data_IF_357881133004
#
_entry.id   IF_357881133004
#
_cell.length_a   1.000
_cell.length_b   1.000
_cell.length_c   1.000
_cell.angle_alpha   90.00
_cell.angle_beta   90.00
_cell.angle_gamma   90.00
#
_symmetry.space_group_name_H-M   'P 1'
#
loop_
_entity.id
_entity.type
_entity.pdbx_description
1 polymer ?
#
# COMPACT_ATOMS: atom_id res chain seq x y z
N UNK A 1 -2.31 0.19 13.21
CA UNK A 1 -1.25 0.29 11.56
C UNK A 1 -0.01 0.58 11.89
N UNK A 2 1.25 0.34 11.56
CA UNK A 2 2.21 0.19 12.05
C UNK A 2 2.93 0.75 10.34
N UNK A 3 3.72 1.83 10.82
CA UNK A 3 4.26 1.88 8.85
C UNK A 3 5.78 2.18 9.71
N UNK A 4 6.60 1.56 8.64
CA UNK A 4 8.26 1.82 8.68
C UNK A 4 8.89 2.56 7.56
N UNK A 5 9.45 3.85 7.67
CA UNK A 5 10.55 4.04 7.20
C UNK A 5 11.40 4.14 7.38
N UNK A 6 12.89 4.71 6.25
CA UNK A 6 13.81 4.47 6.27
C UNK A 6 14.23 5.37 7.45
N UNK A 7 15.44 4.97 8.22
CA UNK A 7 16.42 5.75 9.23
C UNK A 7 15.90 6.37 10.28
N UNK A 8 14.66 6.29 10.42
CA UNK A 8 13.56 6.21 11.73
C UNK A 8 12.86 7.42 11.79
N UNK A 9 11.94 7.75 11.69
CA UNK A 9 10.79 7.20 12.86
C UNK A 9 10.13 6.16 12.26
N UNK A 10 9.64 5.17 13.06
CA UNK A 10 8.36 4.35 12.55
C UNK A 10 6.98 5.69 13.13
N UNK A 11 5.99 5.16 12.11
CA UNK A 11 4.44 6.05 12.64
C UNK A 11 3.73 4.81 12.94
N UNK A 12 3.15 4.49 14.49
CA UNK A 12 1.81 3.72 15.15
C UNK A 12 0.21 4.39 15.17
N UNK A 13 -0.30 4.15 14.68
CA UNK A 13 -1.59 4.50 15.32
C UNK A 13 -2.67 3.53 15.30
N UNK A 14 -3.66 3.63 15.79
CA UNK A 14 -5.09 2.94 15.65
C UNK A 14 -6.20 3.89 15.25
N UNK A 15 -7.15 2.96 14.21
CA UNK A 15 -8.01 3.55 13.90
C UNK A 15 -9.44 4.04 14.25
N UNK A 16 -9.86 5.04 14.05
CA UNK A 16 -11.28 5.53 15.12
C UNK A 16 -12.04 4.96 14.59
N UNK A 17 -12.89 5.16 13.60
CA UNK A 17 -14.07 4.13 13.12
C UNK A 17 -13.96 3.61 11.81
N UNK A 18 -12.70 3.78 10.93
CA UNK A 18 -12.82 3.34 9.55
C UNK A 18 -11.59 1.98 9.75
N UNK A 19 -11.99 0.66 9.37
CA UNK A 19 -11.08 -0.34 9.63
C UNK A 19 -9.45 0.04 9.13
N UNK A 20 -8.49 -0.69 9.85
CA UNK A 20 -7.60 -0.76 9.58
C UNK A 20 -6.95 -1.05 8.08
N UNK A 21 -7.88 -2.43 7.42
CA UNK A 21 -8.05 -2.87 6.00
C UNK A 21 -7.91 -1.83 4.61
N UNK A 22 -8.64 -0.68 4.91
CA UNK A 22 -8.86 0.01 4.69
C UNK A 22 -7.79 0.86 4.34
N UNK A 23 -7.33 1.43 5.24
CA UNK A 23 -6.00 2.60 5.34
C UNK A 23 -4.80 1.61 4.75
N UNK A 24 -4.74 0.45 5.32
CA UNK A 24 -3.50 -0.32 4.17
C UNK A 24 -4.09 -0.31 3.16
N UNK A 25 -5.11 -0.95 2.08
CA UNK A 25 -5.28 -0.65 0.96
C UNK A 25 -5.32 0.46 0.33
N UNK A 26 -5.55 1.76 1.13
CA UNK A 26 -4.82 2.79 0.68
C UNK A 26 -3.50 3.32 0.49
N UNK A 27 -2.44 2.89 1.48
CA UNK A 27 -1.24 2.94 1.40
C UNK A 27 -0.63 2.08 -0.03
N UNK A 28 -1.31 1.02 0.02
CA UNK A 28 -0.44 -0.57 -0.67
C UNK A 28 -1.17 0.25 -2.22
N UNK A 29 -2.23 0.96 -2.45
CA UNK A 29 -2.52 1.62 -3.49
C UNK A 29 -2.28 2.63 -4.23
N UNK A 30 -1.53 3.67 -3.59
CA UNK A 30 -0.45 4.88 -3.85
C UNK A 30 0.79 4.20 -4.13
N UNK A 31 1.23 3.12 -3.65
CA UNK A 31 2.62 2.70 -3.86
C UNK A 31 2.46 1.92 -5.15
N UNK A 32 1.38 1.33 -5.40
CA UNK A 32 0.98 0.62 -6.50
C UNK A 32 0.68 1.69 -7.67
N UNK A 33 0.56 2.88 -7.48
CA UNK A 33 -0.27 3.95 -8.69
C UNK A 33 0.84 4.87 -9.24
N UNK A 34 2.33 4.60 -7.94
CA UNK A 34 4.03 5.28 -7.82
C UNK A 34 4.50 4.52 -9.02
N UNK A 35 4.46 3.24 -9.10
CA UNK A 35 5.14 2.61 -10.03
C UNK A 35 4.68 1.93 -11.42
N UNK A 36 3.25 2.48 -11.85
CA UNK A 36 2.85 2.90 -13.12
C UNK A 36 3.02 3.77 -14.25
N UNK A 37 4.33 4.73 -13.33
CA UNK A 37 4.87 5.85 -14.33
C UNK A 37 6.50 5.56 -14.67
N UNK A 38 6.74 4.43 -14.37
CA UNK A 38 7.66 3.59 -14.50
C UNK A 38 7.37 2.22 -15.31
N UNK A 39 6.71 1.83 -15.35
CA UNK A 39 5.93 0.65 -16.38
C UNK A 39 5.38 1.43 -17.57
N UNK A 40 5.99 0.81 -18.86
CA UNK A 40 6.07 0.79 -19.72
C UNK A 40 4.75 -0.19 -20.51
N UNK A 41 4.29 -0.81 -19.89
CA UNK A 41 3.40 -2.29 -20.33
C UNK A 41 2.02 -0.80 -20.58
N UNK A 42 1.25 -2.03 -21.46
CA UNK A 42 -0.22 -0.95 -21.64
C UNK A 42 -1.10 -1.62 -20.62
N UNK A 43 -0.57 -2.76 -19.94
CA UNK A 43 -2.08 -3.85 -19.37
C UNK A 43 -1.55 -3.38 -17.60
N UNK A 44 -2.41 -3.31 -16.89
CA UNK A 44 -2.88 -3.26 -15.81
C UNK A 44 -1.98 -4.21 -14.98
N UNK A 45 -0.57 -4.30 -13.83
CA UNK A 45 -0.18 -5.53 -13.54
C UNK A 45 -0.77 -5.79 -12.26
N UNK A 46 -2.12 -6.70 -11.80
CA UNK A 46 -2.95 -7.00 -11.27
C UNK A 46 -2.53 -7.46 -10.21
N UNK A 47 -1.23 -8.71 -10.28
CA UNK A 47 -0.58 -9.54 -9.48
C UNK A 47 0.44 -8.75 -8.33
N UNK A 48 0.97 -7.60 -8.72
CA UNK A 48 1.51 -6.47 -7.74
C UNK A 48 0.65 -5.42 -7.30
N UNK A 49 -0.58 -5.28 -7.42
CA UNK A 49 -1.63 -4.80 -6.78
C UNK A 49 -1.95 -5.54 -5.58
N UNK A 50 -2.85 -6.54 -5.89
CA UNK A 50 -2.95 -7.96 -4.97
C UNK A 50 -1.95 -8.20 -3.84
N UNK A 51 -0.60 -8.04 -4.24
CA UNK A 51 0.14 -8.44 -3.71
C UNK A 51 0.63 -6.95 -2.37
N UNK A 52 0.11 -6.00 -2.84
CA UNK A 52 0.55 -4.62 -2.18
C UNK A 52 -0.63 -4.47 -1.43
N UNK A 53 -2.20 -4.87 -1.38
CA UNK A 53 -3.05 -4.18 -1.02
C UNK A 53 -4.08 -5.61 -0.53
N UNK A 54 -3.72 -6.79 -0.64
CA UNK A 54 -4.23 -7.76 -0.08
C UNK A 54 -3.43 -9.08 0.27
N UNK A 55 -2.13 -9.42 -0.37
CA UNK A 55 -1.23 -9.98 -0.13
C UNK A 55 -0.71 -10.43 0.73
N UNK A 56 -1.00 -9.88 2.13
CA UNK A 56 -0.76 -10.35 3.77
C UNK A 56 -1.61 -10.65 4.55
N UNK A 57 -1.70 -11.74 4.90
CA UNK A 57 -2.58 -12.26 6.21
C UNK A 57 -2.15 -11.62 7.57
#
# INVERSE_FOLDING_TARGET
>A
VTVEFADEPSLAFICAEVDCKVVHEFIGGYIFLSTRAKDQNESLDEEMFYKLTSGWV
#
